data_IF_019369302439
#
_entry.id   IF_019369302439
#
_cell.length_a   1.000
_cell.length_b   1.000
_cell.length_c   1.000
_cell.angle_alpha   90.00
_cell.angle_beta   90.00
_cell.angle_gamma   90.00
#
_symmetry.space_group_name_H-M   'P 1'
#
loop_
_entity.id
_entity.type
_entity.pdbx_description
1 polymer ?
#
# COMPACT_ATOMS: atom_id res chain seq x y z
N UNK A 1 -30.36 35.76 -18.84
CA UNK A 1 -30.64 34.62 -19.02
C UNK A 1 -30.81 33.51 -19.85
N UNK A 2 -29.87 32.60 -19.43
CA UNK A 2 -29.62 31.37 -20.15
C UNK A 2 -30.29 30.22 -19.48
N UNK A 3 -30.96 29.63 -20.24
CA UNK A 3 -31.21 28.19 -19.52
C UNK A 3 -30.50 27.10 -19.51
N UNK A 4 -30.11 26.17 -18.64
CA UNK A 4 -29.85 25.02 -18.32
C UNK A 4 -30.64 24.10 -18.79
N UNK A 5 -30.58 23.10 -19.47
CA UNK A 5 -31.36 21.98 -19.83
C UNK A 5 -30.88 21.17 -19.35
N UNK A 6 -31.34 20.53 -18.34
CA UNK A 6 -31.11 19.12 -17.54
C UNK A 6 -31.11 18.02 -18.66
N UNK A 7 -30.18 17.25 -19.08
CA UNK A 7 -30.13 15.85 -19.16
C UNK A 7 -30.61 14.82 -18.71
N UNK A 8 -31.58 14.39 -18.89
CA UNK A 8 -31.95 13.43 -17.63
C UNK A 8 -31.94 11.75 -18.05
N UNK A 9 -30.64 11.04 -17.67
CA UNK A 9 -30.19 9.79 -18.60
C UNK A 9 -30.87 8.90 -17.38
N UNK A 10 -31.89 8.12 -17.45
CA UNK A 10 -32.15 7.04 -17.05
C UNK A 10 -31.52 6.12 -16.63
N UNK A 11 -30.77 5.75 -15.40
CA UNK A 11 -29.77 4.61 -14.89
C UNK A 11 -30.24 4.62 -13.23
N UNK A 12 -30.10 3.71 -12.54
CA UNK A 12 -30.96 3.82 -11.37
C UNK A 12 -30.22 4.34 -10.63
N UNK A 13 -31.04 5.42 -9.79
CA UNK A 13 -30.74 6.60 -8.88
C UNK A 13 -29.73 5.58 -7.65
N UNK A 14 -28.41 5.31 -7.35
CA UNK A 14 -27.57 5.28 -6.35
C UNK A 14 -27.35 6.85 -5.86
N UNK A 15 -28.39 6.91 -4.71
CA UNK A 15 -27.60 8.64 -3.92
C UNK A 15 -25.90 8.44 -3.60
N UNK A 16 -25.51 9.24 -4.35
CA UNK A 16 -24.15 9.82 -4.08
C UNK A 16 -23.89 10.18 -2.87
N UNK A 17 -23.21 9.35 -1.89
CA UNK A 17 -22.78 9.96 -0.63
C UNK A 17 -22.40 11.34 -0.91
N UNK A 18 -22.48 12.50 0.18
CA UNK A 18 -21.51 13.82 0.18
C UNK A 18 -20.22 13.65 -0.01
N UNK A 19 -19.55 12.49 0.29
CA UNK A 19 -17.92 12.54 0.11
C UNK A 19 -17.66 12.07 -1.59
N UNK A 20 -18.51 11.21 -2.05
CA UNK A 20 -18.00 10.60 -3.01
C UNK A 20 -17.64 11.79 -4.50
N UNK A 21 -16.52 11.65 -4.87
CA UNK A 21 -15.80 12.95 -5.78
C UNK A 21 -16.20 12.00 -7.29
N UNK A 22 -15.68 13.00 -7.96
CA UNK A 22 -15.43 12.49 -9.32
C UNK A 22 -13.85 13.47 -10.12
N UNK A 23 -12.98 13.12 -10.61
CA UNK A 23 -11.45 12.89 -11.28
C UNK A 23 -11.85 12.50 -12.32
N UNK A 24 -11.25 13.70 -13.11
CA UNK A 24 -10.93 13.58 -14.82
C UNK A 24 -9.59 13.24 -15.45
N UNK A 25 -9.02 11.91 -15.17
CA UNK A 25 -7.87 11.68 -15.27
C UNK A 25 -7.41 12.16 -16.70
N UNK A 26 -7.85 12.76 -17.68
CA UNK A 26 -7.24 13.15 -18.59
C UNK A 26 -7.17 14.79 -18.51
N UNK A 27 -7.31 15.63 -16.85
CA UNK A 27 -7.67 16.89 -17.45
C UNK A 27 -6.01 17.40 -16.72
N UNK A 28 -5.50 18.08 -16.68
CA UNK A 28 -4.26 19.39 -16.37
C UNK A 28 -4.20 20.22 -15.35
N UNK A 29 -4.04 19.48 -14.16
CA UNK A 29 -4.23 19.96 -12.47
C UNK A 29 -3.22 20.54 -12.50
N UNK A 30 -3.86 22.26 -11.84
CA UNK A 30 -2.52 22.53 -11.27
C UNK A 30 -1.92 22.19 -10.09
N UNK A 31 -0.55 22.73 -9.98
CA UNK A 31 0.38 22.35 -9.17
C UNK A 31 0.26 22.92 -8.05
N UNK A 32 0.55 21.90 -6.20
CA UNK A 32 0.25 22.48 -5.18
C UNK A 32 1.53 21.49 -4.76
N UNK A 33 2.15 22.32 -3.77
CA UNK A 33 3.44 21.81 -3.12
C UNK A 33 2.88 21.73 -1.81
N UNK A 34 3.12 20.68 -0.87
CA UNK A 34 2.45 20.39 0.62
C UNK A 34 3.34 19.95 1.05
N UNK A 35 4.02 20.24 2.56
CA UNK A 35 4.31 20.14 3.53
C UNK A 35 4.04 19.06 4.71
N UNK A 36 4.50 18.25 4.58
CA UNK A 36 4.28 16.89 5.48
C UNK A 36 3.63 17.38 6.33
N UNK A 37 4.67 17.82 7.39
CA UNK A 37 4.04 18.29 8.43
C UNK A 37 3.10 18.78 9.02
N UNK A 38 2.29 19.34 7.70
CA UNK A 38 1.64 20.55 7.71
C UNK A 38 0.09 19.86 7.66
N UNK A 39 0.13 18.42 7.47
CA UNK A 39 -0.96 17.57 7.49
C UNK A 39 -0.88 15.94 8.14
N UNK A 40 0.72 16.20 8.63
CA UNK A 40 0.93 14.68 8.74
C UNK A 40 1.95 14.86 10.35
N UNK A 41 1.64 14.12 11.27
CA UNK A 41 2.50 13.65 12.45
C UNK A 41 3.73 12.35 11.58
N UNK A 42 5.09 13.20 11.46
CA UNK A 42 6.11 12.13 11.61
C UNK A 42 7.33 11.98 12.43
N UNK A 43 7.19 10.51 12.64
CA UNK A 43 8.02 9.69 13.99
C UNK A 43 9.19 8.83 13.63
N UNK A 44 10.16 9.43 13.62
CA UNK A 44 11.46 8.57 13.19
C UNK A 44 11.81 7.55 14.28
N UNK A 45 12.31 6.45 13.98
CA UNK A 45 12.64 5.01 15.07
C UNK A 45 13.91 4.44 14.28
N UNK A 46 15.45 4.94 14.74
CA UNK A 46 16.67 4.51 14.60
C UNK A 46 16.37 2.91 14.80
N UNK A 47 16.72 2.11 13.98
CA UNK A 47 16.66 0.97 14.52
C UNK A 47 18.32 0.21 14.49
N UNK A 48 18.56 -0.71 16.10
CA UNK A 48 19.49 -0.98 16.52
C UNK A 48 20.03 -1.97 15.34
N UNK A 49 21.34 -1.66 15.55
CA UNK A 49 22.70 -1.87 14.84
C UNK A 49 23.49 -2.90 15.76
N UNK A 50 23.21 -3.99 15.43
CA UNK A 50 24.18 -5.26 16.51
C UNK A 50 24.54 -6.34 14.89
N UNK A 51 25.10 -7.14 16.12
CA UNK A 51 26.12 -8.43 14.70
C UNK A 51 24.34 -9.34 15.05
N UNK A 52 23.22 -9.34 15.57
CA UNK A 52 22.45 -9.83 15.28
C UNK A 52 21.00 -9.62 14.44
N UNK A 53 20.73 -7.95 14.36
CA UNK A 53 20.13 -7.27 14.22
C UNK A 53 21.51 -6.13 12.65
N UNK A 54 21.80 -7.06 11.77
CA UNK A 54 21.91 -5.77 10.26
C UNK A 54 21.02 -6.65 9.65
N UNK A 55 20.17 -5.57 9.57
CA UNK A 55 19.38 -5.54 8.00
C UNK A 55 19.46 -4.16 7.29
N UNK A 56 18.89 -4.27 5.70
CA UNK A 56 18.42 -3.62 4.60
C UNK A 56 16.81 -2.69 4.91
N UNK A 57 16.46 -2.92 6.19
CA UNK A 57 15.10 -2.20 6.73
C UNK A 57 13.92 -2.02 6.21
N UNK A 58 13.89 -2.77 5.01
CA UNK A 58 12.51 -3.65 4.37
C UNK A 58 10.91 -3.43 5.59
N UNK A 59 10.67 -2.64 5.48
CA UNK A 59 9.38 -2.70 6.54
C UNK A 59 8.64 -4.10 5.95
N UNK A 60 8.21 -4.77 6.59
CA UNK A 60 6.97 -5.66 5.80
C UNK A 60 5.58 -5.72 6.82
N UNK A 61 5.72 -5.08 8.15
CA UNK A 61 4.47 -4.64 8.38
C UNK A 61 4.74 -4.21 9.72
N UNK A 62 3.81 -2.68 10.13
CA UNK A 62 4.03 -2.27 11.20
C UNK A 62 3.08 -2.23 12.23
N UNK A 63 2.89 -2.51 13.83
CA UNK A 63 2.15 -2.83 14.37
C UNK A 63 1.86 -1.90 15.65
N UNK A 64 0.95 -1.54 16.45
CA UNK A 64 1.13 -0.69 17.53
C UNK A 64 2.66 -0.80 18.50
N UNK A 65 3.28 -1.71 18.81
CA UNK A 65 4.40 -2.23 19.74
C UNK A 65 5.17 -2.73 18.81
N UNK A 66 5.55 -3.62 17.54
CA UNK A 66 6.54 -3.59 16.91
C UNK A 66 6.62 -3.16 15.21
N UNK A 67 7.81 -3.67 14.86
CA UNK A 67 7.78 -3.48 13.39
C UNK A 67 8.36 -4.85 13.15
N UNK A 68 8.26 -5.01 11.90
CA UNK A 68 8.47 -6.45 10.85
C UNK A 68 9.33 -6.11 10.09
N UNK A 69 10.60 -6.35 9.79
CA UNK A 69 11.23 -5.69 8.84
C UNK A 69 12.08 -7.13 8.07
N UNK A 70 12.33 -7.21 7.11
CA UNK A 70 13.07 -8.38 6.05
C UNK A 70 14.27 -7.75 5.38
N UNK A 71 15.28 -8.26 4.65
CA UNK A 71 16.03 -8.06 3.40
C UNK A 71 15.28 -8.13 2.25
N UNK A 72 16.00 -7.67 1.60
CA UNK A 72 15.81 -7.41 -0.13
C UNK A 72 16.33 -9.21 -0.53
N UNK A 73 17.50 -9.59 0.07
CA UNK A 73 18.05 -10.82 -0.14
C UNK A 73 17.45 -12.05 0.54
N UNK A 74 17.00 -12.87 -0.28
CA UNK A 74 16.36 -14.08 0.58
C UNK A 74 16.79 -15.09 1.32
N UNK A 75 17.57 -14.35 2.48
CA UNK A 75 17.77 -14.73 3.36
C UNK A 75 17.52 -15.42 4.81
N UNK A 76 15.56 -15.35 4.18
CA UNK A 76 14.53 -15.36 5.28
C UNK A 76 14.82 -15.54 6.53
N UNK A 77 15.50 -14.02 6.83
CA UNK A 77 14.90 -13.62 8.34
C UNK A 77 13.96 -12.75 8.42
N UNK A 78 13.49 -12.72 9.26
CA UNK A 78 12.42 -11.88 9.75
C UNK A 78 12.99 -10.98 11.27
N UNK A 79 12.93 -9.70 11.05
CA UNK A 79 13.62 -8.81 12.12
C UNK A 79 12.42 -8.21 12.92
N UNK A 80 12.33 -8.60 14.11
CA UNK A 80 11.23 -7.89 14.96
C UNK A 80 12.15 -6.79 15.52
N UNK A 81 11.37 -5.34 16.04
CA UNK A 81 12.24 -4.53 16.66
C UNK A 81 10.75 -3.89 17.32
N UNK A 82 11.17 -3.75 18.80
CA UNK A 82 10.48 -2.38 19.02
C UNK A 82 10.22 -1.39 18.58
N UNK A 83 9.01 -0.70 18.40
CA UNK A 83 8.51 -0.03 17.57
C UNK A 83 9.00 1.39 18.51
N UNK A 84 8.81 1.57 19.54
CA UNK A 84 8.75 2.72 20.38
C UNK A 84 10.42 3.19 20.76
N UNK A 85 11.03 2.26 20.59
CA UNK A 85 12.28 2.31 20.79
C UNK A 85 13.94 2.08 19.32
N UNK A 86 13.09 1.05 18.81
CA UNK A 86 13.88 0.57 17.37
C UNK A 86 14.67 -0.37 18.16
N UNK A 87 14.83 -0.70 19.54
CA UNK A 87 15.31 -2.13 19.89
C UNK A 87 15.49 -3.54 18.86
N UNK A 88 16.31 -3.91 18.83
CA UNK A 88 16.08 -5.65 18.15
C UNK A 88 15.60 -6.07 19.68
N UNK A 89 14.31 -7.13 19.44
CA UNK A 89 13.57 -7.69 20.19
C UNK A 89 13.66 -9.37 19.80
N UNK A 90 14.22 -9.37 18.88
CA UNK A 90 13.74 -11.02 17.73
C UNK A 90 14.35 -11.10 16.71
N UNK A 91 15.22 -12.05 16.38
CA UNK A 91 15.35 -12.41 14.64
C UNK A 91 14.59 -14.07 14.68
N UNK A 92 13.88 -14.19 13.58
CA UNK A 92 12.94 -15.49 13.08
C UNK A 92 13.97 -15.77 11.68
N UNK A 93 14.28 -17.08 11.69
CA UNK A 93 13.98 -17.57 10.43
C UNK A 93 13.43 -19.12 9.93
N UNK A 94 12.66 -19.53 9.22
CA UNK A 94 12.17 -20.24 9.31
C UNK A 94 11.88 -20.80 7.57
N UNK A 95 13.05 -20.52 6.79
CA UNK A 95 13.63 -20.63 5.71
C UNK A 95 13.95 -21.95 5.49
N UNK A 96 13.40 -23.04 4.44
CA UNK A 96 12.88 -24.36 4.68
C UNK A 96 12.50 -24.94 3.67
N UNK A 97 12.46 -26.26 3.44
CA UNK A 97 11.48 -27.14 2.63
C UNK A 97 9.96 -27.84 3.40
N UNK A 98 10.45 -27.78 4.46
CA UNK A 98 9.06 -28.49 5.23
C UNK A 98 7.86 -27.91 5.32
N UNK A 99 6.65 -28.93 6.06
CA UNK A 99 5.54 -27.87 5.88
C UNK A 99 5.45 -27.23 6.66
N UNK A 100 6.30 -26.73 7.68
CA UNK A 100 6.17 -25.95 9.09
C UNK A 100 7.65 -24.66 8.36
N UNK A 101 7.77 -24.76 7.00
CA UNK A 101 8.69 -23.60 6.58
C UNK A 101 8.29 -22.95 5.79
N UNK A 102 8.82 -21.67 5.41
CA UNK A 102 8.43 -20.96 4.24
C UNK A 102 10.01 -21.21 3.00
N UNK A 103 9.49 -21.23 1.50
CA UNK A 103 10.63 -21.47 1.13
C UNK A 103 10.89 -19.30 0.46
N UNK A 104 10.28 -18.61 0.82
CA UNK A 104 10.55 -17.73 0.60
C UNK A 104 8.86 -16.76 0.82
N UNK A 105 9.34 -15.32 1.34
CA UNK A 105 8.56 -14.40 2.04
C UNK A 105 8.66 -13.21 0.64
N UNK A 106 7.02 -13.49 0.50
CA UNK A 106 6.80 -12.73 -0.56
C UNK A 106 6.20 -11.26 0.15
N UNK A 107 5.00 -11.38 1.03
CA UNK A 107 4.87 -10.86 2.01
C UNK A 107 4.10 -10.98 3.41
N UNK A 108 4.33 -9.98 4.47
CA UNK A 108 4.13 -10.70 6.00
C UNK A 108 2.81 -9.81 5.98
N UNK A 109 1.68 -10.27 6.73
CA UNK A 109 0.59 -9.51 7.26
C UNK A 109 0.61 -9.71 9.37
N UNK A 110 0.67 -8.44 9.24
CA UNK A 110 1.12 -8.66 10.79
C UNK A 110 -1.04 -8.62 11.58
N UNK A 111 -1.06 -9.52 12.28
CA UNK A 111 -2.21 -9.70 13.62
C UNK A 111 -1.98 -9.38 14.41
N UNK A 112 -1.47 -8.62 15.59
CA UNK A 112 -0.90 -8.08 16.69
C UNK A 112 -1.68 -8.38 18.00
N UNK A 113 -3.42 -7.86 17.66
CA UNK A 113 -3.99 -8.44 18.68
C UNK A 113 -4.25 -9.69 18.78
N UNK A 114 -4.06 -11.09 17.80
CA UNK A 114 -4.30 -12.30 17.98
C UNK A 114 -2.70 -13.00 18.45
N UNK A 115 -1.76 -11.93 18.25
CA UNK A 115 -0.08 -12.63 18.48
C UNK A 115 0.29 -13.22 17.51
N UNK A 116 -0.31 -13.17 16.14
CA UNK A 116 0.38 -13.94 15.08
C UNK A 116 0.68 -13.02 13.85
N UNK A 117 1.41 -13.90 13.08
CA UNK A 117 1.75 -13.10 11.71
C UNK A 117 1.34 -14.14 10.48
N UNK A 118 1.01 -13.74 9.28
CA UNK A 118 0.87 -14.51 8.05
C UNK A 118 1.96 -14.22 7.15
N UNK A 119 3.06 -15.27 6.63
CA UNK A 119 3.54 -15.27 6.00
C UNK A 119 3.28 -15.57 4.82
N UNK A 120 3.53 -15.11 3.70
CA UNK A 120 3.17 -15.24 2.34
C UNK A 120 3.72 -16.08 1.57
N UNK A 121 3.92 -17.10 1.22
CA UNK A 121 4.88 -18.31 0.22
C UNK A 121 4.33 -18.18 -1.12
N UNK A 122 4.24 -17.41 -1.93
CA UNK A 122 3.68 -18.02 -3.46
C UNK A 122 4.13 -19.00 -3.99
N UNK A 123 5.47 -19.01 -4.24
CA UNK A 123 6.22 -19.86 -5.07
C UNK A 123 5.56 -21.51 -3.96
N UNK A 124 5.17 -21.87 -2.68
CA UNK A 124 4.74 -23.12 -2.10
C UNK A 124 3.17 -22.83 -2.30
N UNK A 125 2.48 -21.57 -2.74
CA UNK A 125 1.32 -21.50 -2.23
C UNK A 125 0.55 -21.55 -1.48
N UNK A 126 1.08 -21.14 -0.20
CA UNK A 126 0.46 -20.90 1.02
C UNK A 126 1.00 -19.83 1.66
N UNK A 127 0.10 -19.50 3.12
CA UNK A 127 0.15 -18.60 3.62
C UNK A 127 1.09 -19.48 5.23
N UNK A 128 1.88 -19.31 5.65
CA UNK A 128 2.06 -20.11 7.35
C UNK A 128 1.80 -18.72 7.94
N UNK A 129 1.22 -19.35 8.76
CA UNK A 129 0.74 -18.48 10.31
C UNK A 129 2.03 -18.95 11.13
N UNK A 130 2.74 -17.99 12.08
CA UNK A 130 3.47 -17.84 13.37
C UNK A 130 3.15 -17.49 14.47
N UNK A 131 3.31 -17.58 15.64
CA UNK A 131 3.09 -16.48 16.61
C UNK A 131 4.43 -15.37 16.89
N UNK A 132 4.22 -14.25 17.06
CA UNK A 132 5.15 -13.47 17.32
C UNK A 132 6.72 -13.64 17.79
N UNK A 133 6.20 -14.94 18.18
CA UNK A 133 7.86 -15.84 18.34
C UNK A 133 8.24 -16.62 17.50
N UNK A 134 7.71 -16.98 16.46
CA UNK A 134 8.28 -17.57 15.67
C UNK A 134 7.96 -18.78 15.45
N UNK A 135 7.24 -19.28 16.22
CA UNK A 135 6.59 -20.55 16.67
C UNK A 135 5.41 -20.95 15.45
N UNK A 136 4.75 -22.00 14.94
CA UNK A 136 4.58 -22.50 13.48
C UNK A 136 3.24 -22.73 14.54
N UNK A 137 2.12 -21.80 13.80
CA UNK A 137 0.66 -22.27 14.34
C UNK A 137 0.05 -23.40 13.39
N UNK A 138 0.26 -22.99 11.97
CA UNK A 138 -0.73 -23.68 11.24
C UNK A 138 -0.46 -23.11 9.56
N UNK A 139 -0.95 -23.99 8.47
CA UNK A 139 -0.71 -23.57 6.86
C UNK A 139 -1.85 -23.07 6.37
N UNK A 140 -2.60 -21.98 5.83
CA UNK A 140 -3.59 -21.86 4.90
C UNK A 140 -3.30 -22.06 3.69
N UNK A 141 -3.61 -23.26 2.94
CA UNK A 141 -3.47 -23.52 1.60
C UNK A 141 -3.90 -22.65 0.55
N UNK A 142 -3.45 -22.00 -0.66
CA UNK A 142 -4.17 -21.37 -1.49
C UNK A 142 -5.06 -22.47 -2.17
N UNK A 143 -6.33 -22.04 -3.00
CA UNK A 143 -7.03 -22.90 -3.78
C UNK A 143 -6.31 -23.28 -4.95
N UNK A 144 -6.47 -24.35 -5.56
CA UNK A 144 -5.55 -24.94 -6.74
C UNK A 144 -5.15 -24.38 -7.51
N UNK A 145 -6.30 -23.57 -8.07
CA UNK A 145 -6.42 -22.38 -9.50
C UNK A 145 -5.72 -21.45 -9.48
N UNK A 146 -5.85 -20.51 -8.06
CA UNK A 146 -5.76 -18.80 -7.35
C UNK A 146 -4.32 -18.50 -6.79
N UNK A 147 -4.09 -17.34 -6.57
CA UNK A 147 -3.63 -16.84 -6.16
C UNK A 147 -3.90 -15.46 -5.07
N UNK A 148 -3.49 -15.35 -3.42
CA UNK A 148 -4.32 -14.41 -2.90
C UNK A 148 -3.21 -13.26 -3.12
N UNK A 149 -3.32 -11.65 -3.69
CA UNK A 149 -2.73 -10.85 -3.38
C UNK A 149 -3.13 -9.46 -2.72
N UNK A 150 -2.55 -8.48 -2.75
CA UNK A 150 -2.68 -7.43 -1.61
C UNK A 150 -2.95 -7.84 -0.45
N UNK A 151 -2.59 -9.14 0.39
CA UNK A 151 -3.51 -9.50 1.44
C UNK A 151 -3.22 -8.36 3.10
N UNK A 152 -3.98 -8.21 3.39
CA UNK A 152 -4.02 -7.39 4.36
C UNK A 152 -4.89 -7.79 5.49
N UNK A 153 -4.62 -7.57 6.82
CA UNK A 153 -5.56 -8.01 7.87
C UNK A 153 -6.87 -6.68 7.62
N UNK A 154 -8.07 -7.53 8.56
CA UNK A 154 -9.28 -6.87 7.92
C UNK A 154 -9.90 -6.69 9.25
N UNK A 155 -10.06 -7.82 9.72
CA UNK A 155 -11.02 -7.91 11.75
C UNK A 155 -10.30 -9.58 12.40
N UNK A 156 -10.93 -9.19 13.63
CA UNK A 156 -10.37 -10.15 14.02
C UNK A 156 -10.24 -11.94 13.62
N UNK A 157 -10.99 -12.19 12.44
CA UNK A 157 -11.60 -13.32 12.24
C UNK A 157 -11.30 -13.65 10.78
N UNK A 158 -10.87 -12.63 9.62
CA UNK A 158 -10.45 -12.35 8.53
C UNK A 158 -9.10 -11.13 8.11
N UNK A 159 -8.56 -12.05 6.95
CA UNK A 159 -7.85 -11.23 5.99
C UNK A 159 -8.70 -10.43 4.82
N UNK A 160 -8.29 -9.73 4.42
CA UNK A 160 -8.76 -9.21 3.22
C UNK A 160 -7.21 -9.10 2.39
N UNK A 161 -7.94 -10.00 0.61
CA UNK A 161 -7.18 -9.68 -0.71
C UNK A 161 -7.77 -9.60 -1.82
N UNK A 162 -6.97 -9.94 -2.75
CA UNK A 162 -7.52 -10.01 -3.73
C UNK A 162 -7.40 -11.63 -4.81
N UNK A 163 -8.51 -12.65 -4.82
CA UNK A 163 -8.06 -13.40 -5.54
C UNK A 163 -7.68 -13.23 -7.47
N UNK A 164 -7.01 -13.96 -7.37
CA UNK A 164 -6.44 -13.92 -8.98
C UNK A 164 -5.88 -15.32 -9.24
N UNK A 165 -5.58 -15.34 -10.75
CA UNK A 165 -5.68 -16.55 -11.31
C UNK A 165 -4.29 -16.62 -11.86
N UNK A 166 -3.85 -15.87 -12.01
CA UNK A 166 -2.16 -15.93 -12.17
C UNK A 166 -1.64 -14.54 -11.57
N UNK A 167 -0.32 -14.44 -11.10
CA UNK A 167 -0.04 -13.13 -10.64
C UNK A 167 -0.28 -11.34 -11.46
N UNK A 168 -1.38 -11.10 -11.38
CA UNK A 168 -1.56 -10.21 -11.84
C UNK A 168 -2.26 -10.00 -13.16
N UNK A 169 -2.96 -10.91 -13.33
CA UNK A 169 -3.24 -11.53 -14.36
C UNK A 169 -5.09 -11.77 -14.13
N UNK A 170 -5.93 -10.84 -14.07
CA UNK A 170 -7.39 -10.85 -14.34
C UNK A 170 -7.96 -11.68 -15.24
N UNK A 171 -9.37 -12.22 -14.25
CA UNK A 171 -10.31 -12.65 -15.65
C UNK A 171 -11.74 -12.35 -14.68
N UNK A 172 -12.73 -12.93 -15.39
CA UNK A 172 -14.17 -11.91 -14.78
C UNK A 172 -14.32 -12.81 -13.64
N UNK A 173 -13.62 -13.71 -12.84
CA UNK A 173 -13.49 -14.29 -11.60
C UNK A 173 -12.74 -13.92 -10.43
N UNK A 174 -11.85 -12.97 -10.87
CA UNK A 174 -10.72 -12.09 -9.97
C UNK A 174 -11.71 -11.35 -9.09
N UNK A 175 -11.64 -11.26 -8.02
CA UNK A 175 -12.44 -9.93 -7.45
C UNK A 175 -11.46 -10.44 -5.78
N UNK A 176 -12.56 -9.05 -4.99
CA UNK A 176 -11.96 -9.11 -3.17
C UNK A 176 -12.45 -10.44 -2.60
N UNK A 177 -11.73 -10.58 -1.81
CA UNK A 177 -12.41 -11.98 -0.77
C UNK A 177 -12.18 -11.69 0.42
N UNK A 178 -12.96 -11.79 1.59
CA UNK A 178 -12.58 -12.07 2.89
C UNK A 178 -12.22 -13.72 3.14
N UNK A 179 -10.61 -14.01 4.06
CA UNK A 179 -10.44 -14.96 4.14
C UNK A 179 -10.11 -15.53 5.33
N UNK A 180 -10.87 -16.65 5.84
CA UNK A 180 -10.92 -17.24 7.66
C UNK A 180 -9.70 -17.06 7.87
N UNK A 181 -9.10 -16.35 9.02
CA UNK A 181 -7.65 -16.28 9.71
C UNK A 181 -7.59 -18.38 10.03
N UNK A 182 -8.72 -18.74 10.64
CA UNK A 182 -8.64 -20.21 11.03
C UNK A 182 -7.84 -21.35 9.96
N UNK A 183 -8.73 -20.93 9.19
CA UNK A 183 -8.72 -22.48 7.83
C UNK A 183 -8.47 -21.91 6.34
N UNK A 184 -8.10 -20.59 6.31
CA UNK A 184 -7.58 -19.75 4.75
C UNK A 184 -9.02 -20.43 3.91
N UNK A 185 -10.36 -20.47 4.20
CA UNK A 185 -11.74 -20.60 3.36
C UNK A 185 -11.99 -19.08 2.90
N UNK A 186 -12.82 -18.91 2.03
CA UNK A 186 -13.49 -18.27 1.65
C UNK A 186 -14.77 -18.05 1.79
N UNK A 187 -14.40 -16.93 3.13
CA UNK A 187 -16.03 -16.32 3.93
C UNK A 187 -16.82 -15.90 3.05
N UNK A 188 -16.26 -14.62 1.88
CA UNK A 188 -17.59 -13.71 1.42
C UNK A 188 -16.40 -13.84 0.29
N UNK A 189 -16.61 -13.30 -0.90
CA UNK A 189 -16.76 -12.75 -2.75
C UNK A 189 -17.41 -11.11 -2.46
N UNK A 190 -16.22 -10.93 -2.48
CA UNK A 190 -16.69 -9.01 -3.43
C UNK A 190 -16.39 -8.28 -4.77
N UNK A 191 -17.70 -8.79 -5.32
CA UNK A 191 -17.92 -8.32 -6.53
C UNK A 191 -18.20 -6.98 -6.93
N UNK A 192 -16.82 -6.37 -7.69
CA UNK A 192 -16.90 -4.77 -7.96
C UNK A 192 -17.48 -4.72 -9.12
N UNK A 193 -18.37 -3.88 -9.97
CA UNK A 193 -19.19 -4.34 -11.25
C UNK A 193 -18.39 -3.30 -12.45
N UNK A 194 -18.27 -3.96 -13.50
CA UNK A 194 -17.41 -3.68 -14.33
C UNK A 194 -17.92 -4.08 -15.90
N UNK A 195 -17.40 -3.49 -16.82
CA UNK A 195 -18.38 -4.04 -18.46
C UNK A 195 -17.03 -4.72 -19.12
N UNK A 196 -15.84 -4.41 -19.31
CA UNK A 196 -15.16 -5.46 -19.73
C UNK A 196 -13.69 -5.22 -18.93
N UNK A 197 -13.08 -6.63 -18.90
CA UNK A 197 -11.52 -6.62 -18.83
C UNK A 197 -10.97 -5.39 -19.23
N UNK A 198 -9.85 -5.14 -18.02
CA UNK A 198 -9.04 -4.14 -18.16
C UNK A 198 -8.12 -4.16 -16.97
N UNK A 199 -6.82 -4.40 -17.61
CA UNK A 199 -5.55 -4.51 -16.52
C UNK A 199 -4.24 -3.75 -17.07
N UNK A 200 -3.80 -2.87 -16.04
CA UNK A 200 -2.25 -2.60 -16.07
C UNK A 200 -1.14 -2.91 -17.48
N UNK A 201 -1.67 -4.61 -17.06
CA UNK A 201 -0.55 -5.32 -17.65
C UNK A 201 -0.02 -4.96 -19.08
N UNK A 202 0.99 -5.26 -19.61
CA UNK A 202 1.18 -4.67 -21.11
C UNK A 202 1.91 -5.67 -21.41
N UNK A 203 1.71 -6.87 -22.50
CA UNK A 203 2.63 -7.74 -22.97
C UNK A 203 3.08 -7.42 -24.72
N UNK A 204 4.21 -7.94 -24.96
CA UNK A 204 4.48 -8.22 -26.21
C UNK A 204 5.29 -9.02 -26.34
N UNK A 205 5.08 -10.03 -27.59
CA UNK A 205 5.87 -11.87 -27.61
C UNK A 205 5.42 -12.20 -26.27
N UNK A 206 6.61 -13.07 -26.04
CA UNK A 206 6.67 -13.87 -24.34
C UNK A 206 6.59 -13.10 -23.65
N UNK A 207 6.85 -11.49 -23.80
CA UNK A 207 7.06 -10.65 -22.43
C UNK A 207 5.78 -10.01 -21.72
N UNK A 208 5.75 -10.25 -20.61
CA UNK A 208 4.58 -9.70 -19.53
C UNK A 208 5.17 -8.41 -18.58
N UNK A 209 5.05 -7.42 -19.02
CA UNK A 209 5.19 -6.59 -17.85
C UNK A 209 3.96 -5.73 -16.95
N UNK A 210 4.25 -5.75 -15.48
CA UNK A 210 3.21 -4.98 -15.00
C UNK A 210 3.82 -4.24 -13.84
N UNK A 211 3.02 -2.93 -13.83
CA UNK A 211 3.24 -1.73 -12.86
C UNK A 211 3.25 -2.54 -11.60
N UNK A 212 3.56 -1.39 -10.74
CA UNK A 212 3.18 -1.59 -9.09
C UNK A 212 2.04 -0.67 -8.96
N UNK A 213 0.85 -0.94 -8.23
CA UNK A 213 -0.29 -0.91 -8.25
C UNK A 213 -1.28 -1.40 -7.06
N UNK A 214 -2.40 -0.75 -6.63
CA UNK A 214 -2.87 -1.37 -5.44
C UNK A 214 -4.86 -1.05 -5.42
N UNK A 215 -5.27 -2.59 -5.16
CA UNK A 215 -6.56 -2.86 -5.38
C UNK A 215 -7.11 -2.67 -4.01
N UNK A 216 -6.46 -2.93 -2.80
CA UNK A 216 -6.88 -2.49 -1.21
C UNK A 216 -6.52 -1.03 -1.31
N UNK A 217 -7.39 -0.15 -0.24
CA UNK A 217 -6.65 1.00 0.87
C UNK A 217 -7.22 1.19 1.86
N UNK A 218 -6.32 0.84 2.87
CA UNK A 218 -7.06 1.53 4.03
C UNK A 218 -7.71 2.88 4.72
N UNK A 219 -9.08 2.78 5.01
CA UNK A 219 -10.00 3.97 4.94
C UNK A 219 -10.77 3.72 6.43
N UNK A 220 -10.48 4.81 7.38
CA UNK A 220 -11.45 5.07 8.45
C UNK A 220 -11.91 3.50 8.91
N UNK A 221 -11.09 2.60 9.71
CA UNK A 221 -11.20 1.50 9.61
C UNK A 221 -12.35 0.57 8.80
N UNK A 222 -11.98 0.59 7.32
CA UNK A 222 -12.43 -0.30 6.70
C UNK A 222 -11.57 -0.04 5.19
N UNK A 223 -12.04 -0.07 3.98
CA UNK A 223 -10.90 -0.24 3.29
C UNK A 223 -11.65 0.11 1.58
N UNK A 224 -11.11 1.19 1.15
CA UNK A 224 -11.43 1.12 -0.48
C UNK A 224 -10.94 -0.09 -1.22
N UNK A 225 -11.61 -0.04 -2.01
CA UNK A 225 -11.78 -1.05 -3.18
C UNK A 225 -11.72 -0.82 -4.09
N UNK A 226 -10.79 -1.10 -5.45
CA UNK A 226 -10.10 -0.41 -6.79
C UNK A 226 -10.39 -2.16 -7.49
N UNK A 227 -11.26 -1.97 -8.51
CA UNK A 227 -10.98 -2.71 -9.93
C UNK A 227 -10.15 -2.10 -10.84
N UNK A 228 -9.47 -2.68 -11.33
CA UNK A 228 -9.18 -2.00 -13.08
C UNK A 228 -9.54 -1.87 -13.71
N UNK A 229 -10.50 -2.47 -13.84
CA UNK A 229 -11.55 -2.62 -14.87
C UNK A 229 -13.49 -1.57 -14.36
N UNK A 230 -12.83 -1.20 -13.73
CA UNK A 230 -13.77 -0.43 -13.19
C UNK A 230 -13.75 1.06 -13.21
N UNK A 231 -14.55 1.96 -13.75
CA UNK A 231 -14.57 3.26 -13.22
C UNK A 231 -14.63 3.80 -11.76
N UNK A 232 -15.22 3.21 -10.97
CA UNK A 232 -15.72 3.51 -9.60
C UNK A 232 -14.58 2.60 -8.53
N UNK A 233 -13.94 3.24 -7.45
CA UNK A 233 -13.40 2.48 -6.21
C UNK A 233 -14.66 3.05 -5.04
N UNK A 234 -14.48 1.91 -4.98
CA UNK A 234 -15.84 1.92 -3.43
C UNK A 234 -15.18 1.73 -2.42
N UNK A 235 -16.20 2.56 -1.55
CA UNK A 235 -15.81 1.89 0.03
C UNK A 235 -16.77 0.75 0.38
N UNK A 236 -15.91 -0.01 1.40
CA UNK A 236 -16.79 -1.48 1.48
C UNK A 236 -16.76 -1.38 3.15
N UNK A 237 -17.50 -1.34 3.19
CA UNK A 237 -18.29 -1.07 4.53
C UNK A 237 -18.69 -2.36 5.61
N UNK A 238 -18.58 -1.97 6.99
CA UNK A 238 -18.93 -3.09 7.98
C UNK A 238 -20.44 -3.90 7.47
N UNK A 239 -20.88 -4.14 7.08
CA UNK A 239 -22.36 -4.55 6.37
C UNK A 239 -21.86 -5.15 5.18
N UNK A 240 -21.22 -4.83 4.97
CA UNK A 240 -20.79 -5.81 3.58
C UNK A 240 -20.96 -4.90 2.15
N UNK A 241 -21.36 -3.43 2.65
CA UNK A 241 -22.20 -2.91 1.21
C UNK A 241 -20.71 -2.13 0.26
N UNK A 242 -21.06 -1.87 -0.82
CA UNK A 242 -20.25 -1.05 -1.01
C UNK A 242 -20.71 0.28 -1.65
N UNK A 243 -20.08 1.40 -1.15
CA UNK A 243 -20.15 2.19 -1.25
C UNK A 243 -19.54 3.16 -2.63
N UNK A 244 -20.06 4.11 -3.65
CA UNK A 244 -19.01 4.77 -4.00
C UNK A 244 -18.21 5.51 -3.94
N UNK A 245 -16.84 5.94 -4.04
CA UNK A 245 -16.32 7.30 -3.51
C UNK A 245 -15.83 7.66 -4.17
N UNK A 246 -14.73 7.20 -5.30
CA UNK A 246 -13.91 8.34 -6.44
C UNK A 246 -14.85 7.24 -7.64
N UNK A 247 -15.22 8.04 -8.36
CA UNK A 247 -15.47 7.89 -9.40
C UNK A 247 -14.38 8.42 -10.38
N UNK A 248 -13.71 8.33 -11.77
CA UNK A 248 -13.03 8.58 -12.84
C UNK A 248 -13.85 9.02 -13.85
N UNK A 249 -13.11 9.63 -14.69
CA UNK A 249 -13.51 9.91 -15.94
C UNK A 249 -12.80 10.48 -16.60
N UNK A 250 -12.65 10.48 -18.41
CA UNK A 250 -13.56 9.74 -18.97
C UNK A 250 -13.34 7.76 -18.66
N UNK A 251 -14.45 7.37 -18.99
CA UNK A 251 -14.69 5.82 -18.38
C UNK A 251 -13.36 5.18 -18.93
N UNK A 252 -12.57 4.07 -18.22
CA UNK A 252 -11.65 3.58 -18.54
C UNK A 252 -11.75 3.03 -20.33
N UNK A 253 -12.41 2.31 -20.56
CA UNK A 253 -12.95 1.72 -22.24
C UNK A 253 -12.72 2.37 -23.17
N UNK A 254 -13.30 4.02 -23.03
CA UNK A 254 -13.13 5.24 -23.92
C UNK A 254 -11.66 5.60 -24.17
N UNK A 255 -10.72 5.03 -23.48
CA UNK A 255 -9.37 5.61 -23.21
C UNK A 255 -8.26 4.68 -24.35
N UNK A 256 -7.69 5.42 -25.36
CA UNK A 256 -6.42 4.95 -25.36
C UNK A 256 -5.08 6.06 -25.50
N UNK A 257 -4.23 5.68 -24.98
CA UNK A 257 -3.82 4.95 -23.88
C UNK A 257 -4.88 4.58 -22.55
N UNK A 258 -5.00 3.46 -22.38
CA UNK A 258 -5.79 3.83 -20.95
C UNK A 258 -5.09 4.25 -19.80
N UNK A 259 -5.81 4.82 -18.95
CA UNK A 259 -5.11 5.86 -17.53
C UNK A 259 -6.60 5.26 -16.34
N UNK A 260 -5.40 4.32 -16.04
CA UNK A 260 -5.85 3.85 -14.31
C UNK A 260 -5.47 4.60 -13.16
N UNK A 261 -6.63 4.84 -12.00
CA UNK A 261 -6.21 5.41 -10.51
C UNK A 261 -6.53 5.27 -9.80
N UNK A 262 -5.62 4.76 -9.14
CA UNK A 262 -5.69 4.61 -7.56
C UNK A 262 -5.33 4.82 -6.11
N UNK A 263 -6.72 5.03 -5.90
CA UNK A 263 -6.20 5.80 -4.08
C UNK A 263 -5.07 5.28 -3.49
N UNK A 264 -4.06 5.95 -2.65
CA UNK A 264 -2.95 5.59 -1.85
C UNK A 264 -3.13 6.15 -0.24
N UNK A 265 -3.50 7.54 -0.28
CA UNK A 265 -3.65 7.44 1.04
C UNK A 265 -5.30 8.79 1.35
N UNK A 266 -5.47 8.45 2.45
CA UNK A 266 -7.11 9.14 2.67
C UNK A 266 -6.79 9.79 3.99
N UNK A 267 -7.50 10.97 3.93
CA UNK A 267 -7.03 11.67 5.38
C UNK A 267 -7.96 12.74 5.77
N UNK A 268 -8.49 12.87 6.47
CA UNK A 268 -9.71 13.87 6.72
C UNK A 268 -9.81 15.44 5.68
N UNK A 269 -8.61 15.46 5.39
CA UNK A 269 -8.50 16.57 4.45
C UNK A 269 -8.09 16.06 3.36
N UNK A 270 -7.57 15.29 2.56
CA UNK A 270 -6.57 14.94 1.37
C UNK A 270 -7.05 13.83 0.95
N UNK A 271 -7.63 13.84 -0.20
CA UNK A 271 -7.50 12.04 -1.10
C UNK A 271 -6.21 12.17 -2.21
N UNK A 272 -5.10 11.66 -1.46
CA UNK A 272 -3.81 11.16 -2.35
C UNK A 272 -4.36 10.05 -3.27
N UNK A 273 -4.07 9.94 -4.30
CA UNK A 273 -4.20 9.44 -5.28
C UNK A 273 -3.04 8.98 -6.74
N UNK A 274 -2.99 8.52 -7.60
CA UNK A 274 -2.01 8.27 -8.29
C UNK A 274 -3.12 7.57 -9.95
N UNK A 275 -2.72 8.31 -10.96
CA UNK A 275 -2.86 7.98 -12.47
C UNK A 275 -1.88 7.03 -12.68
N UNK A 276 -1.76 5.97 -13.60
CA UNK A 276 -1.39 5.11 -14.26
C UNK A 276 -1.66 5.05 -15.63
N UNK A 277 -0.10 5.46 -16.32
CA UNK A 277 -0.65 5.14 -17.94
C UNK A 277 -0.33 3.51 -18.47
N UNK A 278 -1.16 2.69 -18.98
CA UNK A 278 -0.77 1.47 -19.59
C UNK A 278 0.02 1.86 -20.89
N UNK A 279 1.24 2.37 -21.03
CA UNK A 279 2.44 2.85 -22.07
C UNK A 279 3.78 1.81 -21.17
N UNK A 280 4.22 0.84 -21.89
CA UNK A 280 5.19 0.42 -21.71
C UNK A 280 6.52 0.54 -23.17
N UNK A 281 7.52 1.21 -23.09
CA UNK A 281 8.55 0.88 -24.21
C UNK A 281 9.62 0.13 -23.68
N UNK A 282 9.75 -1.14 -25.01
CA UNK A 282 10.83 -2.55 -24.40
C UNK A 282 11.87 -2.19 -24.77
N UNK A 283 11.92 -1.36 -26.01
CA UNK A 283 13.33 -0.84 -26.13
C UNK A 283 14.27 -0.26 -25.12
N UNK A 284 13.06 0.49 -24.37
CA UNK A 284 14.06 1.17 -23.42
C UNK A 284 14.00 0.91 -22.12
N UNK A 285 13.28 -0.88 -21.42
CA UNK A 285 12.94 -0.74 -20.35
C UNK A 285 11.94 0.52 -19.82
N UNK A 286 11.51 1.02 -19.89
CA UNK A 286 10.47 1.96 -19.00
C UNK A 286 9.29 2.36 -19.72
N UNK A 287 8.37 2.51 -18.80
CA UNK A 287 6.83 2.83 -18.79
C UNK A 287 6.17 2.62 -17.69
N UNK A 288 4.91 3.17 -17.93
CA UNK A 288 3.74 3.20 -16.70
C UNK A 288 4.14 4.45 -16.08
N UNK A 289 3.82 5.78 -17.41
CA UNK A 289 3.87 7.18 -16.60
C UNK A 289 2.74 7.13 -15.50
N UNK A 290 3.24 7.96 -14.08
CA UNK A 290 2.46 8.11 -13.20
C UNK A 290 2.19 9.79 -13.31
N UNK A 291 1.22 10.52 -12.66
CA UNK A 291 0.80 12.20 -11.95
C UNK A 291 0.17 11.15 -10.29
N UNK A 292 0.78 12.25 -9.76
CA UNK A 292 0.01 11.98 -8.38
C UNK A 292 -0.43 13.12 -8.22
N UNK A 293 -2.02 13.02 -7.90
CA UNK A 293 -3.12 13.87 -7.24
C UNK A 293 -3.57 13.65 -6.60
N UNK A 294 -3.86 14.61 -5.71
CA UNK A 294 -4.71 15.02 -4.40
C UNK A 294 -6.02 15.99 -4.67
N UNK A 295 -6.91 15.42 -3.63
CA UNK A 295 -8.09 16.18 -4.07
C UNK A 295 -8.37 16.84 -2.45
N UNK A 296 -8.39 18.54 -2.32
CA UNK A 296 -8.08 18.90 -1.49
C UNK A 296 -9.86 19.34 -0.97
N UNK A 297 -10.22 18.66 -0.13
CA UNK A 297 -11.81 18.97 0.42
C UNK A 297 -12.01 19.92 1.10
N UNK A 298 -11.44 21.00 1.82
CA UNK A 298 -11.48 22.48 1.83
C UNK A 298 -11.46 22.64 0.71
N UNK A 299 -10.77 22.90 -0.21
CA UNK A 299 -10.82 23.77 -1.58
C UNK A 299 -11.68 22.89 -2.48
N UNK A 300 -12.03 22.14 -2.50
CA UNK A 300 -13.21 21.04 -3.03
C UNK A 300 -12.55 21.37 -4.87
N UNK A 301 -10.98 20.99 -4.82
CA UNK A 301 -10.16 21.24 -5.94
C UNK A 301 -9.34 20.05 -6.15
N UNK A 302 -8.87 19.44 -7.50
CA UNK A 302 -8.04 18.50 -7.31
C UNK A 302 -6.30 19.22 -7.87
N UNK A 303 -5.51 18.60 -7.42
CA UNK A 303 -4.26 19.43 -7.64
C UNK A 303 -3.17 18.23 -8.07
N UNK A 304 -2.01 18.68 -8.90
CA UNK A 304 -0.76 17.45 -9.61
C UNK A 304 -0.02 18.10 -7.50
N UNK A 305 0.48 17.39 -6.77
CA UNK A 305 1.01 17.25 -5.46
C UNK A 305 2.27 16.85 -5.98
N UNK A 306 3.34 17.89 -4.65
CA UNK A 306 4.73 17.22 -4.36
C UNK A 306 4.50 17.68 -2.55
N UNK A 307 5.08 16.69 -2.14
CA UNK A 307 4.84 16.59 -0.89
C UNK A 307 6.41 16.70 -0.25
N UNK A 308 6.64 17.61 0.22
CA UNK A 308 8.46 17.72 1.04
C UNK A 308 8.20 17.66 2.77
N UNK A 309 9.75 17.10 3.14
CA UNK A 309 9.50 16.46 4.50
C UNK A 309 10.38 18.31 4.82
N UNK A 310 9.50 18.95 5.63
CA UNK A 310 10.07 20.05 6.62
C UNK A 310 11.46 19.33 7.59
N UNK A 311 11.59 18.40 7.98
CA UNK A 311 12.84 18.16 8.34
C UNK A 311 14.60 17.84 7.54
N UNK A 312 14.18 18.64 6.51
CA UNK A 312 15.23 18.61 5.33
C UNK A 312 15.25 20.06 4.96
N UNK A 313 16.21 20.62 5.17
CA UNK A 313 16.43 22.11 4.70
C UNK A 313 16.83 22.73 2.89
N UNK A 314 16.89 21.23 2.39
CA UNK A 314 16.71 20.82 0.70
C UNK A 314 16.09 20.76 -0.01
N UNK A 315 14.82 20.98 0.72
CA UNK A 315 12.92 20.21 -0.02
C UNK A 315 13.28 18.73 -0.57
N UNK A 316 13.36 17.83 0.43
CA UNK A 316 13.63 16.50 0.30
C UNK A 316 12.08 15.84 0.19
N UNK A 317 11.83 15.23 -1.05
CA UNK A 317 10.46 14.71 -1.45
C UNK A 317 10.16 13.74 -0.86
N UNK A 318 9.05 13.58 -0.38
CA UNK A 318 8.21 12.42 -0.02
C UNK A 318 7.04 11.83 -1.03
N UNK A 319 7.53 10.78 -1.45
CA UNK A 319 6.75 10.01 -2.35
C UNK A 319 5.51 9.22 -1.59
N UNK A 320 4.42 9.91 -1.62
CA UNK A 320 2.88 8.96 -0.97
C UNK A 320 1.80 8.19 -2.06
N UNK A 321 2.93 8.75 -3.09
CA UNK A 321 1.77 7.32 -4.57
C UNK A 321 2.57 6.15 -4.13
N UNK A 322 3.50 5.45 -3.34
CA UNK A 322 3.72 4.13 -2.89
C UNK A 322 2.60 3.48 -2.35
N UNK A 323 3.11 2.28 -2.27
CA UNK A 323 1.98 1.41 -1.64
C UNK A 323 2.44 2.03 0.32
N UNK A 324 1.27 1.94 0.74
CA UNK A 324 1.47 2.07 2.16
C UNK A 324 1.97 0.65 2.47
N UNK A 325 2.81 0.30 3.54
CA UNK A 325 3.45 -0.74 4.21
C UNK A 325 2.23 -1.60 5.07
N UNK A 326 1.59 -2.53 5.09
CA UNK A 326 0.65 -2.77 5.84
C UNK A 326 0.82 -2.67 7.17
N UNK A 327 -0.31 -1.52 7.66
CA UNK A 327 0.12 -1.56 9.01
C UNK A 327 -1.46 -1.66 10.34
N UNK A 328 -0.98 -2.74 10.58
CA UNK A 328 -2.21 -2.78 11.81
C UNK A 328 -2.43 -1.60 12.89
N UNK A 329 -1.60 -0.32 12.92
CA UNK A 329 -2.24 0.37 13.56
C UNK A 329 -2.45 1.78 12.32
N UNK A 330 -3.85 1.84 12.78
CA UNK A 330 -4.65 2.83 12.40
C UNK A 330 -4.09 4.18 12.17
N UNK A 331 -3.32 4.78 13.14
CA UNK A 331 -3.08 5.84 13.16
C UNK A 331 -1.57 5.84 11.77
N UNK A 332 -0.63 5.04 11.73
CA UNK A 332 -0.10 5.07 10.93
C UNK A 332 -0.64 4.66 9.60
N UNK A 333 -0.65 6.06 8.49
CA UNK A 333 -0.55 5.78 6.84
C UNK A 333 0.08 5.48 6.27
N UNK A 334 1.50 5.46 6.12
CA UNK A 334 2.74 4.59 5.56
C UNK A 334 3.96 4.87 6.06
N UNK A 335 5.29 3.88 5.98
CA UNK A 335 6.45 4.01 6.27
C UNK A 335 7.68 4.06 4.92
N UNK A 336 8.61 5.21 5.61
CA UNK A 336 9.90 4.31 4.84
C UNK A 336 10.78 4.46 5.63
N UNK A 337 12.32 3.47 4.63
CA UNK A 337 13.35 3.03 5.46
C UNK A 337 13.96 4.52 4.84
N UNK A 338 14.99 5.10 5.57
CA UNK A 338 15.62 6.33 5.47
C UNK A 338 16.82 5.58 5.94
N UNK A 339 18.15 5.13 4.26
CA UNK A 339 19.23 4.99 4.88
C UNK A 339 20.03 5.36 5.67
N UNK A 340 21.70 5.21 6.73
CA UNK A 340 21.88 5.68 7.77
C UNK A 340 22.97 6.10 6.87
N UNK A 341 23.25 5.79 5.97
CA UNK A 341 24.33 6.79 4.78
C UNK A 341 24.25 8.17 4.40
N UNK A 342 22.79 7.98 3.92
CA UNK A 342 22.63 9.41 3.34
C UNK A 342 22.20 10.28 4.30
N UNK A 343 21.47 10.06 5.60
CA UNK A 343 21.30 10.60 6.78
C UNK A 343 22.55 11.49 7.36
N UNK A 344 23.86 10.33 8.14
CA UNK A 344 25.29 11.12 7.84
C UNK A 344 25.61 12.14 7.13
N UNK A 345 25.31 12.07 5.68
CA UNK A 345 25.70 12.65 5.00
C UNK A 345 25.04 14.18 4.46
N UNK A 346 23.45 13.96 5.03
CA UNK A 346 22.99 14.93 4.83
C UNK A 346 23.10 15.90 6.11
N UNK A 347 23.48 15.43 7.35
CA UNK A 347 24.12 15.68 8.86
C UNK A 347 25.05 16.34 8.38
N UNK A 348 26.64 15.60 7.96
CA UNK A 348 27.32 16.68 7.58
C UNK A 348 27.22 17.98 7.03
N UNK A 349 26.36 17.83 5.79
CA UNK A 349 26.19 19.31 5.32
C UNK A 349 24.95 20.40 5.73
N UNK A 350 24.72 19.86 7.19
CA UNK A 350 24.07 20.68 7.28
C UNK A 350 22.68 20.71 7.03
N UNK A 351 21.58 19.71 6.22
CA UNK A 351 20.84 19.92 5.74
C UNK A 351 19.47 19.38 6.41
N UNK A 352 19.86 18.82 7.62
CA UNK A 352 18.73 18.02 8.84
C UNK A 352 18.48 19.39 9.55
N UNK A 353 16.84 18.50 10.08
CA UNK A 353 16.47 19.72 11.14
C UNK A 353 15.94 18.64 12.75
N UNK A 354 15.83 19.65 13.50
CA UNK A 354 14.61 18.82 14.35
C UNK A 354 15.23 17.54 15.03
N UNK A 355 14.03 16.16 15.20
CA UNK A 355 14.22 15.15 15.66
C UNK A 355 15.52 14.41 14.80
N UNK A 356 15.36 14.66 13.44
CA UNK A 356 16.38 13.72 12.54
C UNK A 356 17.22 14.18 12.19
N UNK A 357 17.19 15.72 12.40
CA UNK A 357 19.54 15.79 12.74
C UNK A 357 20.01 15.16 14.10
N UNK A 358 19.01 15.06 15.27
CA UNK A 358 19.83 14.84 16.51
C UNK A 358 19.60 13.28 16.52
N UNK A 359 18.74 12.08 15.70
CA UNK A 359 19.12 10.93 15.49
C UNK A 359 20.33 10.99 14.41
N UNK A 360 20.34 11.63 13.43
CA UNK A 360 21.43 11.48 12.48
C UNK A 360 23.23 11.51 12.95
N UNK A 361 22.69 12.60 14.09
CA UNK A 361 24.40 12.85 14.44
C UNK A 361 24.47 11.80 15.38
N UNK A 362 23.80 10.64 15.77
CA UNK A 362 24.17 9.64 16.24
C UNK A 362 24.50 8.34 15.43
N UNK A 363 24.42 8.29 14.38
CA UNK A 363 24.26 6.93 13.25
C UNK A 363 26.29 7.22 12.76
N UNK A 364 26.62 6.25 12.37
CA UNK A 364 27.67 5.81 11.29
C UNK A 364 27.05 5.54 9.89
N UNK A 365 27.72 5.40 8.83
CA UNK A 365 27.35 4.91 7.46
C UNK A 365 26.89 3.24 7.54
N UNK A 366 27.40 2.51 8.76
CA UNK A 366 27.20 1.49 8.64
C UNK A 366 25.72 0.74 9.81
N UNK A 367 25.43 2.00 10.07
CA UNK A 367 24.50 1.82 11.17
C UNK A 367 22.96 1.37 9.95
N UNK A 368 22.21 0.60 10.75
CA UNK A 368 20.60 -0.03 9.98
C UNK A 368 19.89 1.63 9.76
N UNK A 369 18.95 1.01 9.01
CA UNK A 369 18.12 2.61 8.31
C UNK A 369 17.20 2.97 9.36
N UNK A 370 17.07 4.05 9.29
CA UNK A 370 16.12 4.76 10.19
C UNK A 370 14.36 4.86 9.81
N UNK A 371 13.38 4.54 10.40
CA UNK A 371 12.05 4.26 9.72
C UNK A 371 11.55 5.33 9.97
N UNK A 372 10.93 6.00 9.12
CA UNK A 372 10.20 7.20 8.98
C UNK A 372 8.64 7.04 8.72
N UNK A 373 7.85 7.17 10.25
CA UNK A 373 6.67 6.58 10.29
C UNK A 373 5.50 7.62 9.92
N UNK A 374 4.70 7.79 8.77
CA UNK A 374 3.88 8.67 8.49
C UNK A 374 2.62 8.56 9.51
N UNK A 375 2.15 9.45 10.11
CA UNK A 375 0.89 8.99 11.19
C UNK A 375 -0.07 10.23 10.50
N UNK A 376 -1.36 9.95 11.46
CA UNK A 376 -2.66 10.73 11.18
C UNK A 376 -1.73 11.51 11.78
N UNK A 377 -2.12 13.18 11.55
CA UNK A 377 -2.49 14.06 12.41
C UNK A 377 -3.82 14.12 13.86
N UNK A 378 -3.56 14.49 15.09
CA UNK A 378 -4.32 14.00 15.96
C UNK A 378 -4.95 15.94 16.29
#
# INVERSE_FOLDING_TARGET
>A
TTLFRSMTGCGGNKQLTDDCITVDVSADYPKKELILQDFMDVEYVPLETTDDFITQGIVKATGKKILLVANRIMDGNIFVFDRATGKGVRKINRLGQSGEEYSHITSIVLDEDNNEMFVVDYPARKILVYDLYGEFNRSLPFPDTCYYEFLSDYDRDHLIGYKSYLPLIETDESCHVLISKKDGSVTRKIQIPFKELETPVVTKDEAIVTPGFFLITPHDGNCLLTKTSSDTVYNYLPDGTLSPFIVRTPSIHSMDPKVFLFPTIITDRYYFMQTLDKKFNFEKGRGFPTNDLVYDKQEKAIFQYTVYNDDFSNKHRVALGQQPEKSVDEEIVTCRALNASDLVEANEKGELKGKLKEIAAGLNEESNSVIMLIKRKK
#
